data_IF_662334980278
#
_entry.id   IF_662334980278
#
_cell.length_a   1.000
_cell.length_b   1.000
_cell.length_c   1.000
_cell.angle_alpha   90.00
_cell.angle_beta   90.00
_cell.angle_gamma   90.00
#
_symmetry.space_group_name_H-M   'P 1'
#
loop_
_entity.id
_entity.type
_entity.pdbx_description
1 polymer ?
#
# COMPACT_ATOMS: atom_id res chain seq x y z
N UNK A 1 -49.40 24.71 -20.88
CA UNK A 1 -50.05 23.45 -20.30
C UNK A 1 -48.95 22.17 -20.63
N UNK A 2 -48.24 21.59 -19.78
CA UNK A 2 -48.42 21.42 -18.47
C UNK A 2 -47.27 20.93 -17.51
N UNK A 3 -47.26 21.34 -16.38
CA UNK A 3 -46.26 21.19 -15.35
C UNK A 3 -46.59 19.33 -14.73
N UNK A 4 -45.84 18.63 -14.47
CA UNK A 4 -46.04 17.20 -13.83
C UNK A 4 -44.94 16.84 -12.73
N UNK A 5 -45.33 17.26 -11.83
CA UNK A 5 -44.58 17.35 -10.87
C UNK A 5 -44.77 15.53 -10.50
N UNK A 6 -43.54 15.12 -10.03
CA UNK A 6 -43.21 13.76 -9.20
C UNK A 6 -42.85 13.98 -8.36
N UNK A 7 -43.67 13.88 -7.25
CA UNK A 7 -42.90 13.58 -5.46
C UNK A 7 -42.26 12.40 -5.43
N UNK A 8 -41.03 12.48 -5.02
CA UNK A 8 -40.31 11.12 -4.42
C UNK A 8 -40.98 11.13 -3.14
N UNK A 9 -41.66 9.51 -3.43
CA UNK A 9 -41.96 9.19 -1.72
C UNK A 9 -40.96 7.83 -1.80
N UNK A 10 -39.97 8.06 0.06
CA UNK A 10 -39.42 6.87 0.47
C UNK A 10 -40.32 5.42 0.65
N UNK A 11 -40.05 4.42 0.19
CA UNK A 11 -40.91 3.11 0.53
C UNK A 11 -41.04 2.98 2.18
N UNK A 12 -42.06 3.16 2.90
CA UNK A 12 -42.14 2.34 4.45
C UNK A 12 -41.41 1.71 4.60
N UNK A 13 -40.74 1.29 5.35
CA UNK A 13 -40.09 0.13 5.89
C UNK A 13 -40.26 -1.01 7.26
N UNK A 14 -41.50 -1.64 6.93
CA UNK A 14 -42.36 -2.66 8.19
C UNK A 14 -41.60 -2.55 9.53
N UNK A 15 -41.66 -1.68 10.40
CA UNK A 15 -41.26 -1.78 11.73
C UNK A 15 -41.66 -3.53 12.48
N UNK A 16 -41.23 -4.80 12.59
CA UNK A 16 -41.44 -5.68 13.26
C UNK A 16 -41.02 -7.09 12.56
N UNK A 17 -39.82 -7.76 12.49
CA UNK A 17 -39.79 -8.92 11.70
C UNK A 17 -39.85 -9.86 13.16
N UNK A 18 -41.05 -10.72 13.12
CA UNK A 18 -41.41 -11.09 14.45
C UNK A 18 -40.54 -13.13 13.61
N UNK A 19 -39.09 -12.74 13.89
CA UNK A 19 -38.28 -14.02 14.43
C UNK A 19 -38.76 -15.10 15.28
N UNK A 20 -39.37 -16.52 15.02
CA UNK A 20 -39.48 -17.25 16.08
C UNK A 20 -37.62 -17.73 16.09
N UNK A 21 -37.54 -17.66 17.32
CA UNK A 21 -36.11 -18.30 17.85
C UNK A 21 -36.05 -19.41 18.34
N UNK A 22 -35.42 -20.29 17.80
CA UNK A 22 -34.75 -21.33 18.44
C UNK A 22 -34.28 -21.65 19.84
N UNK A 23 -34.95 -21.96 20.75
CA UNK A 23 -34.29 -22.22 22.20
C UNK A 23 -33.38 -23.38 22.57
N UNK A 24 -32.41 -22.64 22.19
CA UNK A 24 -31.12 -23.35 22.65
C UNK A 24 -31.06 -23.34 24.65
N UNK A 25 -30.47 -24.35 24.89
CA UNK A 25 -30.19 -24.10 26.41
C UNK A 25 -28.55 -23.08 26.17
N UNK A 26 -28.85 -22.19 27.65
CA UNK A 26 -28.05 -21.30 28.06
C UNK A 26 -27.31 -22.25 28.54
N UNK A 27 -26.07 -23.38 28.76
CA UNK A 27 -24.71 -23.28 29.13
C UNK A 27 -24.73 -22.22 30.27
N UNK A 28 -24.30 -22.40 31.80
CA UNK A 28 -23.82 -21.67 32.91
C UNK A 28 -22.70 -20.76 32.34
N UNK A 29 -22.29 -19.82 32.50
CA UNK A 29 -21.63 -18.78 32.35
C UNK A 29 -20.12 -19.49 32.93
N UNK A 30 -19.09 -20.04 32.15
CA UNK A 30 -17.83 -20.22 32.76
C UNK A 30 -17.20 -18.27 33.64
N UNK A 31 -17.40 -18.64 34.86
CA UNK A 31 -16.86 -17.45 35.85
C UNK A 31 -15.30 -17.56 35.69
N UNK A 32 -15.01 -16.56 34.75
CA UNK A 32 -13.58 -16.43 34.87
C UNK A 32 -13.07 -15.50 35.68
N UNK A 33 -12.49 -16.64 36.55
CA UNK A 33 -11.54 -16.04 37.55
C UNK A 33 -10.69 -14.77 37.09
N UNK A 34 -10.59 -13.70 37.64
CA UNK A 34 -9.34 -13.17 37.08
C UNK A 34 -8.07 -13.38 38.04
N UNK A 35 -6.99 -14.14 36.97
CA UNK A 35 -5.58 -14.73 37.64
C UNK A 35 -5.71 -12.93 37.74
N UNK A 36 -4.58 -12.69 39.22
CA UNK A 36 -4.22 -11.21 39.52
C UNK A 36 -2.54 -11.77 38.98
N UNK A 37 -2.14 -12.31 38.52
CA UNK A 37 -0.87 -12.12 38.04
C UNK A 37 -0.97 -10.79 37.13
N UNK A 38 -0.16 -9.75 37.96
CA UNK A 38 0.58 -9.17 37.40
C UNK A 38 1.46 -8.70 36.38
N UNK A 39 1.12 -9.16 34.94
CA UNK A 39 2.21 -8.35 34.05
C UNK A 39 2.60 -7.48 34.24
N UNK A 40 4.66 -7.77 35.03
CA UNK A 40 5.76 -6.53 34.45
C UNK A 40 6.12 -6.86 33.42
N UNK A 41 5.58 -5.68 32.80
CA UNK A 41 7.09 -5.66 31.34
C UNK A 41 7.47 -5.48 31.11
N UNK A 42 8.69 -6.35 30.87
CA UNK A 42 9.93 -6.36 31.21
C UNK A 42 10.67 -5.50 29.47
N UNK A 43 11.09 -4.30 29.95
CA UNK A 43 11.85 -4.00 29.06
C UNK A 43 12.87 -4.45 28.92
N UNK A 44 13.27 -5.26 27.22
CA UNK A 44 14.41 -5.71 27.36
C UNK A 44 15.64 -5.07 26.42
N UNK A 45 16.69 -4.06 27.36
CA UNK A 45 17.20 -2.99 26.85
C UNK A 45 18.03 -3.94 26.02
N UNK A 46 18.41 -3.65 25.07
CA UNK A 46 19.12 -4.27 23.75
C UNK A 46 20.73 -4.49 24.40
N UNK A 47 21.04 -4.86 25.22
CA UNK A 47 22.40 -5.32 25.29
C UNK A 47 23.43 -5.02 24.20
N UNK A 48 24.61 -4.10 24.04
CA UNK A 48 25.67 -3.92 23.81
C UNK A 48 25.74 -4.36 22.06
N UNK A 49 26.14 -3.11 21.43
CA UNK A 49 26.82 -3.33 20.04
C UNK A 49 28.57 -4.24 20.09
N UNK A 50 28.33 -5.17 19.85
CA UNK A 50 29.51 -5.94 19.52
C UNK A 50 30.15 -5.55 18.75
N UNK A 51 31.20 -4.61 18.83
CA UNK A 51 31.90 -3.29 17.58
C UNK A 51 32.51 -4.77 16.91
N UNK A 52 32.14 -4.78 16.01
CA UNK A 52 32.83 -5.26 14.65
C UNK A 52 33.45 -4.23 13.91
N UNK A 53 34.36 -4.19 14.19
CA UNK A 53 35.43 -3.70 13.19
C UNK A 53 35.18 -3.69 12.04
N UNK A 54 34.26 -2.89 10.88
CA UNK A 54 34.54 -2.83 9.42
C UNK A 54 35.06 -1.69 8.83
N UNK A 55 35.05 -0.82 8.21
CA UNK A 55 35.80 0.29 8.05
C UNK A 55 34.65 1.08 7.93
N UNK A 56 34.36 2.57 8.29
CA UNK A 56 33.37 3.40 8.51
C UNK A 56 33.67 4.09 7.03
N UNK A 57 33.48 3.36 5.60
CA UNK A 57 33.21 4.25 4.68
C UNK A 57 31.99 4.67 5.30
N UNK A 58 31.91 6.20 5.07
CA UNK A 58 31.03 6.76 5.09
C UNK A 58 29.74 6.85 4.11
N UNK A 59 28.54 6.39 4.67
CA UNK A 59 27.59 5.60 3.69
C UNK A 59 27.10 6.71 2.83
N UNK A 60 27.73 7.45 1.65
CA UNK A 60 26.93 8.06 1.11
C UNK A 60 25.76 7.84 0.46
N UNK A 61 24.69 8.63 1.00
CA UNK A 61 23.43 8.25 0.11
C UNK A 61 23.03 8.26 -1.11
N UNK A 62 23.02 7.55 -1.61
CA UNK A 62 23.03 7.62 -3.57
C UNK A 62 21.74 8.49 -3.77
N UNK A 63 21.84 9.30 -3.72
CA UNK A 63 21.01 10.14 -4.22
C UNK A 63 20.78 10.69 -5.52
N UNK A 64 19.59 10.42 -5.75
CA UNK A 64 19.37 10.36 -7.77
C UNK A 64 19.17 11.79 -8.22
N UNK A 65 18.95 12.78 -7.51
CA UNK A 65 18.82 14.40 -7.34
C UNK A 65 20.56 15.09 -7.26
N UNK A 66 21.07 15.13 -7.67
CA UNK A 66 22.64 16.20 -7.54
C UNK A 66 22.90 17.42 -7.75
N UNK A 67 23.13 17.96 -6.67
CA UNK A 67 23.64 19.56 -7.37
C UNK A 67 25.48 19.41 -7.07
N UNK A 68 25.70 19.95 -8.51
CA UNK A 68 27.24 20.30 -8.39
C UNK A 68 27.48 21.58 -7.93
N UNK A 69 28.63 21.94 -7.14
CA UNK A 69 28.98 23.04 -6.68
C UNK A 69 29.50 23.55 -7.32
N UNK A 70 30.42 23.54 -8.59
CA UNK A 70 30.92 24.01 -9.64
C UNK A 70 30.09 24.56 -10.66
N UNK A 71 28.76 23.73 -10.58
CA UNK A 71 28.36 24.66 -11.98
C UNK A 71 26.78 25.21 -11.57
N UNK A 72 26.54 25.21 -10.05
CA UNK A 72 25.57 24.92 -9.14
C UNK A 72 24.41 24.27 -10.15
N UNK A 73 24.09 23.82 -10.86
CA UNK A 73 22.94 23.17 -11.35
C UNK A 73 22.42 21.65 -10.55
N UNK A 74 21.30 21.43 -10.80
CA UNK A 74 20.72 20.25 -9.86
C UNK A 74 20.67 19.44 -11.69
N UNK A 75 20.96 18.13 -11.15
CA UNK A 75 21.01 17.03 -12.02
C UNK A 75 19.93 15.42 -11.34
N UNK A 76 19.02 14.78 -12.83
CA UNK A 76 18.64 13.96 -11.96
C UNK A 76 19.37 12.47 -13.00
N UNK A 77 20.04 11.36 -12.28
CA UNK A 77 20.97 10.44 -13.22
C UNK A 77 21.92 10.87 -14.02
N UNK A 78 22.56 12.14 -13.57
CA UNK A 78 23.37 12.63 -14.87
C UNK A 78 22.97 13.97 -15.58
N UNK A 79 21.14 13.53 -16.03
CA UNK A 79 20.59 14.47 -16.55
C UNK A 79 20.42 16.56 -16.54
N UNK A 80 20.55 17.34 -16.60
CA UNK A 80 20.83 18.37 -16.00
C UNK A 80 19.04 19.09 -16.03
N UNK A 81 18.39 19.23 -14.86
CA UNK A 81 17.23 19.38 -14.68
C UNK A 81 16.89 20.22 -15.31
N UNK A 82 17.41 21.62 -15.59
CA UNK A 82 17.11 22.66 -16.54
C UNK A 82 16.80 22.15 -17.83
N UNK A 83 17.64 20.84 -18.63
CA UNK A 83 17.84 20.40 -19.91
C UNK A 83 15.68 20.01 -20.27
N UNK A 84 15.72 19.38 -19.07
CA UNK A 84 14.22 18.73 -18.89
C UNK A 84 12.83 19.53 -19.00
N UNK A 85 13.57 20.83 -18.22
CA UNK A 85 12.18 21.84 -18.23
C UNK A 85 12.07 22.69 -19.80
N UNK A 86 13.56 22.56 -20.16
CA UNK A 86 13.58 23.13 -21.33
C UNK A 86 12.61 21.87 -22.47
N UNK A 87 12.73 21.22 -22.45
CA UNK A 87 11.90 19.81 -23.42
C UNK A 87 10.76 19.99 -23.03
N UNK A 88 10.46 20.56 -22.04
CA UNK A 88 8.73 19.88 -21.73
C UNK A 88 7.94 21.63 -21.75
N UNK A 89 6.41 21.15 -21.35
CA UNK A 89 5.85 22.63 -21.61
C UNK A 89 6.24 23.73 -20.47
N UNK A 90 6.02 24.73 -20.59
CA UNK A 90 6.05 25.76 -19.13
C UNK A 90 4.92 25.60 -18.73
N UNK A 91 5.03 23.84 -18.01
CA UNK A 91 3.85 23.60 -16.66
C UNK A 91 4.63 23.48 -15.86
N UNK A 92 4.06 23.42 -14.39
CA UNK A 92 4.38 22.07 -13.77
C UNK A 92 4.47 20.79 -14.01
N UNK A 93 5.43 19.62 -13.31
CA UNK A 93 5.55 18.55 -13.75
C UNK A 93 6.26 17.76 -12.29
N UNK A 94 6.33 16.06 -12.59
CA UNK A 94 6.99 15.60 -11.75
C UNK A 94 7.91 14.71 -12.68
N UNK A 95 8.99 14.80 -11.82
CA UNK A 95 10.60 13.96 -12.21
C UNK A 95 10.81 13.07 -11.68
N UNK A 96 10.73 11.73 -11.94
CA UNK A 96 10.95 10.53 -11.23
C UNK A 96 12.44 9.97 -12.23
N UNK A 97 13.27 9.35 -11.19
CA UNK A 97 14.52 8.80 -11.41
C UNK A 97 13.85 7.24 -11.16
N UNK A 98 13.84 6.52 -12.63
CA UNK A 98 13.72 5.60 -12.76
C UNK A 98 14.83 4.04 -11.90
N UNK A 99 16.01 4.48 -12.26
CA UNK A 99 16.91 3.88 -11.54
C UNK A 99 17.14 3.75 -9.95
N UNK A 100 16.71 4.77 -9.25
CA UNK A 100 16.26 4.62 -8.12
C UNK A 100 15.28 3.82 -7.27
N UNK A 101 13.75 4.10 -8.40
CA UNK A 101 12.66 3.25 -7.97
C UNK A 101 13.31 1.30 -8.12
N UNK A 102 13.96 1.36 -9.19
CA UNK A 102 14.60 -0.04 -9.01
C UNK A 102 15.70 -0.33 -8.28
N UNK A 103 16.70 0.41 -7.67
CA UNK A 103 17.74 0.00 -6.57
C UNK A 103 17.25 0.04 -5.28
N UNK A 104 15.64 0.98 -4.52
CA UNK A 104 14.83 1.12 -3.88
C UNK A 104 14.18 -0.44 -3.76
N UNK A 105 13.63 -1.39 -4.90
CA UNK A 105 13.20 -2.57 -4.78
C UNK A 105 14.11 -3.00 -4.84
N UNK A 106 15.69 -3.33 -5.32
CA UNK A 106 16.44 -4.19 -5.07
C UNK A 106 16.97 -4.22 -3.21
N UNK A 107 16.94 -2.92 -3.13
CA UNK A 107 17.02 -3.30 -1.24
C UNK A 107 16.41 -3.41 -0.88
N UNK A 108 15.03 -4.00 -0.70
CA UNK A 108 13.73 -4.93 -0.34
C UNK A 108 14.32 -5.56 -0.35
N UNK A 109 14.41 -6.38 -1.59
CA UNK A 109 14.32 -7.66 -1.94
C UNK A 109 15.97 -8.34 -1.77
N UNK A 110 16.84 -7.63 -1.61
CA UNK A 110 18.39 -8.24 -0.86
C UNK A 110 17.81 -8.59 0.79
N UNK A 111 17.25 -7.32 1.43
CA UNK A 111 16.92 -7.80 2.51
C UNK A 111 16.00 -8.79 3.02
N UNK A 112 15.06 -9.36 1.73
CA UNK A 112 14.33 -10.06 1.84
C UNK A 112 14.50 -11.91 1.40
N UNK A 113 15.50 -11.80 0.85
CA UNK A 113 15.80 -12.87 0.12
C UNK A 113 15.70 -14.16 0.75
N UNK A 114 15.99 -14.27 2.12
CA UNK A 114 16.20 -15.67 2.83
C UNK A 114 14.63 -16.18 3.28
N UNK A 115 14.18 -15.30 3.59
CA UNK A 115 12.20 -15.13 3.62
C UNK A 115 11.65 -14.89 2.50
N UNK A 116 10.47 -16.67 2.83
CA UNK A 116 9.31 -16.50 2.03
C UNK A 116 8.90 -15.17 1.96
N UNK A 117 8.87 -14.57 1.05
CA UNK A 117 8.21 -13.02 1.81
C UNK A 117 7.70 -12.41 -0.04
N UNK A 118 6.91 -11.41 0.05
CA UNK A 118 6.54 -10.84 -1.46
C UNK A 118 6.70 -9.57 -0.88
N UNK A 119 6.97 -8.56 -1.82
CA UNK A 119 7.23 -7.50 -1.88
C UNK A 119 5.87 -6.81 -2.06
N UNK A 120 5.15 -5.81 -1.01
CA UNK A 120 4.09 -5.09 -1.19
C UNK A 120 4.26 -3.70 -1.41
N UNK A 121 4.00 -3.27 -2.83
CA UNK A 121 4.17 -1.81 -2.74
C UNK A 121 2.53 -1.11 -2.69
N UNK A 122 2.42 -0.18 -1.96
CA UNK A 122 1.10 0.27 -1.50
C UNK A 122 0.97 1.01 -2.81
N UNK A 123 -0.22 0.99 -3.36
CA UNK A 123 -0.34 1.67 -4.52
C UNK A 123 -0.87 3.13 -4.00
N UNK A 124 -1.37 3.52 -2.79
CA UNK A 124 -1.79 4.43 -2.95
C UNK A 124 -0.74 5.34 -2.92
N UNK A 125 0.15 5.04 -2.82
CA UNK A 125 1.76 6.40 -2.30
C UNK A 125 1.83 6.59 -3.78
N UNK A 126 1.91 5.94 -4.70
CA UNK A 126 1.83 6.60 -5.88
C UNK A 126 0.95 6.12 -7.57
N UNK A 127 -0.07 6.31 -7.77
CA UNK A 127 -0.67 5.51 -8.89
C UNK A 127 -0.60 5.77 -10.58
N UNK A 128 0.52 5.92 -10.72
CA UNK A 128 1.08 6.35 -12.15
C UNK A 128 1.08 4.88 -12.50
N UNK A 129 0.72 4.35 -13.62
CA UNK A 129 0.71 3.49 -14.63
C UNK A 129 1.75 2.55 -15.02
N UNK A 130 2.66 3.45 -15.33
CA UNK A 130 4.21 3.29 -15.61
C UNK A 130 5.05 2.69 -14.72
N UNK A 131 4.94 3.49 -13.20
CA UNK A 131 5.95 3.05 -12.63
C UNK A 131 5.39 1.60 -11.65
N UNK A 132 3.84 1.61 -11.86
CA UNK A 132 3.53 -0.13 -11.08
C UNK A 132 4.15 -0.27 -12.42
N UNK A 133 4.04 -1.12 -14.01
CA UNK A 133 4.37 -1.62 -14.69
C UNK A 133 6.03 -2.21 -14.29
N UNK A 134 7.01 -0.35 -14.06
CA UNK A 134 8.26 -1.01 -14.13
C UNK A 134 8.28 -2.03 -12.53
N UNK A 135 7.40 -1.66 -11.72
CA UNK A 135 7.83 -2.61 -10.35
C UNK A 135 7.00 -3.96 -10.80
N UNK A 136 6.15 -4.43 -11.60
CA UNK A 136 5.62 -5.48 -11.71
C UNK A 136 6.69 -6.23 -12.72
N UNK A 137 7.52 -5.93 -13.49
CA UNK A 137 8.64 -6.62 -14.22
C UNK A 137 9.75 -6.76 -12.89
N UNK A 138 10.35 -5.66 -12.56
CA UNK A 138 10.83 -6.37 -10.87
C UNK A 138 10.52 -7.29 -10.51
N UNK A 139 8.92 -8.20 -10.41
CA UNK A 139 8.85 -8.83 -9.79
C UNK A 139 8.07 -8.83 -8.54
N UNK A 140 7.71 -7.28 -8.23
CA UNK A 140 6.85 -7.12 -7.09
C UNK A 140 5.64 -7.90 -7.06
N UNK A 141 5.54 -8.74 -6.35
CA UNK A 141 4.29 -9.84 -6.10
C UNK A 141 3.31 -9.13 -5.27
N UNK A 142 3.24 -8.24 -4.69
CA UNK A 142 2.11 -7.65 -3.26
C UNK A 142 2.01 -6.07 -4.16
N UNK A 143 1.05 -6.11 -4.43
CA UNK A 143 -0.04 -5.14 -4.24
C UNK A 143 -1.02 -4.43 -2.81
N UNK A 144 -0.64 -3.63 -2.06
CA UNK A 144 -1.46 -3.51 -1.03
C UNK A 144 -2.78 -2.24 -1.83
N UNK A 145 -3.97 -2.86 -1.83
CA UNK A 145 -4.88 -1.94 -2.82
C UNK A 145 -5.76 -1.57 -1.49
N UNK A 146 -6.54 -0.33 -1.60
CA UNK A 146 -7.68 0.22 -0.60
C UNK A 146 -8.82 0.24 -1.05
N UNK A 147 -8.74 0.80 -2.29
CA UNK A 147 -10.24 0.98 -3.15
C UNK A 147 -10.09 -0.08 -4.50
N UNK A 148 -11.50 -0.29 -4.92
CA UNK A 148 -11.89 -1.45 -6.59
C UNK A 148 -11.43 -0.81 -7.14
N UNK A 149 -11.67 0.79 -7.15
CA UNK A 149 -10.19 1.55 -8.36
C UNK A 149 -8.96 1.11 -8.55
N UNK A 150 -7.91 1.50 -7.41
CA UNK A 150 -6.61 0.16 -7.14
C UNK A 150 -6.22 -0.95 -7.74
N UNK A 151 -7.88 -1.73 -7.23
CA UNK A 151 -7.61 -3.24 -7.73
C UNK A 151 -7.80 -2.91 -9.28
N UNK A 152 -8.35 -2.19 -10.19
CA UNK A 152 -8.82 -2.30 -11.95
C UNK A 152 -7.61 -1.60 -12.49
N UNK A 153 -6.82 -0.52 -11.78
CA UNK A 153 -5.49 -0.23 -11.78
C UNK A 153 -4.50 -1.25 -12.00
N UNK A 154 -4.54 -2.15 -10.81
CA UNK A 154 -3.39 -3.51 -10.53
C UNK A 154 -3.72 -4.16 -11.86
N UNK A 155 -4.24 -4.58 -11.80
CA UNK A 155 -5.09 -5.21 -13.18
C UNK A 155 -5.16 -5.02 -14.42
N UNK A 156 -5.43 -3.87 -15.02
CA UNK A 156 -4.44 -3.00 -16.34
C UNK A 156 -2.90 -2.60 -16.03
N UNK A 157 -2.16 -2.67 -14.72
CA UNK A 157 -0.82 -2.34 -15.25
C UNK A 157 -0.12 -4.35 -15.04
N UNK A 158 -1.32 -4.85 -15.24
CA UNK A 158 -0.73 -6.93 -15.41
C UNK A 158 -0.04 -7.53 -14.16
N UNK A 159 -0.74 -6.97 -12.75
CA UNK A 159 -0.18 -7.91 -11.71
C UNK A 159 -1.03 -9.45 -11.54
N UNK A 160 -0.22 -10.51 -10.89
CA UNK A 160 -0.83 -11.04 -10.30
C UNK A 160 -2.00 -11.16 -9.37
N UNK A 161 -3.24 -11.47 -9.58
CA UNK A 161 -3.76 -10.87 -8.37
C UNK A 161 -3.67 -11.72 -7.58
N UNK A 162 -3.45 -13.22 -7.48
CA UNK A 162 -2.99 -14.30 -6.30
C UNK A 162 -1.78 -13.40 -5.43
N UNK A 163 -1.00 -12.51 -5.75
CA UNK A 163 0.24 -11.78 -5.11
C UNK A 163 -0.37 -10.73 -4.51
N UNK A 164 -1.62 -10.04 -4.98
CA UNK A 164 -2.40 -8.66 -4.35
C UNK A 164 -3.10 -8.85 -3.12
N UNK A 165 -2.98 -7.71 -2.39
CA UNK A 165 -3.55 -7.96 -1.22
C UNK A 165 -4.47 -6.59 -0.63
N UNK A 166 -6.37 -6.69 -0.80
CA UNK A 166 -6.87 -5.96 -0.67
C UNK A 166 -7.21 -5.48 0.43
N UNK A 167 -7.13 -4.34 1.21
CA UNK A 167 -7.09 -3.74 2.33
C UNK A 167 -7.76 -2.57 2.35
N UNK A 168 -8.27 -2.33 3.50
CA UNK A 168 -9.07 -1.02 3.58
C UNK A 168 -10.26 -1.35 4.50
N UNK A 169 -10.44 -0.61 5.30
CA UNK A 169 -11.64 -0.65 6.39
C UNK A 169 -13.11 0.22 5.37
N UNK A 170 -14.42 -0.10 5.39
CA UNK A 170 -15.18 0.05 4.83
C UNK A 170 -15.75 0.10 3.11
N UNK A 171 -15.20 -1.54 2.78
CA UNK A 171 -14.85 -1.68 1.72
C UNK A 171 -16.47 -1.93 0.99
N UNK A 172 -17.00 -0.93 -0.24
CA UNK A 172 -18.10 -1.23 -0.75
C UNK A 172 -17.75 -3.12 -0.93
N UNK A 173 -19.54 -3.55 -1.08
CA UNK A 173 -19.94 -4.77 -1.51
C UNK A 173 -19.43 -5.11 -2.45
N UNK A 174 -19.77 -4.29 -3.94
CA UNK A 174 -19.05 -3.95 -5.35
C UNK A 174 -17.06 -4.40 -5.35
N UNK A 175 -16.57 -3.43 -4.25
CA UNK A 175 -15.31 -3.87 -4.33
C UNK A 175 -15.18 -5.01 -4.08
N UNK A 176 -15.42 -6.06 -3.04
CA UNK A 176 -15.11 -7.01 -2.80
C UNK A 176 -15.96 -8.01 -3.67
N UNK A 177 -17.02 -8.03 -4.22
CA UNK A 177 -17.13 -8.55 -5.24
C UNK A 177 -16.43 -8.91 -6.32
N UNK A 178 -16.14 -7.99 -6.93
CA UNK A 178 -14.55 -7.65 -7.76
C UNK A 178 -13.31 -8.70 -7.44
N UNK A 179 -13.32 -8.10 -5.93
CA UNK A 179 -11.98 -9.00 -5.67
C UNK A 179 -11.76 -10.11 -5.58
N UNK A 180 -13.41 -11.00 -4.74
CA UNK A 180 -13.31 -12.85 -5.24
C UNK A 180 -13.26 -12.74 -6.74
N UNK A 181 -14.18 -12.00 -7.66
CA UNK A 181 -14.29 -12.85 -8.86
C UNK A 181 -12.94 -12.59 -9.48
N UNK A 182 -11.60 -12.02 -9.47
CA UNK A 182 -10.68 -11.89 -10.26
C UNK A 182 -9.08 -12.17 -8.96
N UNK A 183 -10.00 -13.15 -8.04
CA UNK A 183 -9.06 -14.01 -7.42
C UNK A 183 -7.98 -13.07 -6.62
N UNK A 184 -7.96 -12.00 -5.85
CA UNK A 184 -7.54 -11.46 -4.65
C UNK A 184 -7.67 -11.53 -3.52
N UNK A 185 -6.59 -11.71 -3.15
CA UNK A 185 -6.40 -11.99 -1.12
C UNK A 185 -6.89 -10.79 -0.36
#
# INVERSE_FOLDING_TARGET
MAASQFLAHPPNLPKSLKCPSPSLPLKPSLLFKPNSKTLKPRAVLSEKLVVAATATTANKFHRCFTKSDDDKFLRCEGVKVQDVIDSVDKRPFYLYSKPQITRNFDVYHEALIRLRSIIGYAIKANNNLKILEHLRRLGCGAKVLVSGNELRLALRAGFDPTKCIFNGNEKLLEDLVLATKEGFF
#
